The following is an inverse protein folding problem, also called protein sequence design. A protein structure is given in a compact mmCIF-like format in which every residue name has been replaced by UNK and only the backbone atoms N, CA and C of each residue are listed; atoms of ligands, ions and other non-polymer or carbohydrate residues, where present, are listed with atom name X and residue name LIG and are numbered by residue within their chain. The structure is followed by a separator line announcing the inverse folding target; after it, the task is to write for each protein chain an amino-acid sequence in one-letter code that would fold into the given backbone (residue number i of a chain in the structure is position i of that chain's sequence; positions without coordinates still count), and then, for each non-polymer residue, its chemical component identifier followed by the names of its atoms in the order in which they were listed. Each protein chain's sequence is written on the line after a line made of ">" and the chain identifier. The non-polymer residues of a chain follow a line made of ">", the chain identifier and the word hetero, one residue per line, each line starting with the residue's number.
data_IF_801878020426
#
_entry.id   IF_801878020426
#
_cell.length_a   1.000
_cell.length_b   1.000
_cell.length_c   1.000
_cell.angle_alpha   90.00
_cell.angle_beta   90.00
_cell.angle_gamma   90.00
#
_symmetry.space_group_name_H-M   'P 1'
#
loop_
_entity.id
_entity.type
_entity.pdbx_description
1 polymer ?
#
# COMPACT_ATOMS: atom_id res chain seq x y z
N UNK A 1 -9.42 -35.20 -20.03
CA UNK A 1 -8.59 -34.02 -18.60
C UNK A 1 -9.79 -33.29 -17.84
N UNK A 2 -10.16 -34.20 -16.84
CA UNK A 2 -10.80 -33.03 -15.81
C UNK A 2 -10.64 -31.35 -15.71
N UNK A 3 -11.77 -30.37 -16.60
CA UNK A 3 -11.16 -29.26 -16.20
C UNK A 3 -11.07 -28.91 -14.49
N UNK A 4 -9.77 -28.48 -14.26
CA UNK A 4 -9.67 -27.91 -12.47
C UNK A 4 -10.95 -27.62 -12.08
N UNK A 5 -11.40 -27.58 -10.92
CA UNK A 5 -12.57 -26.57 -10.57
C UNK A 5 -11.82 -24.92 -10.56
N UNK A 6 -13.02 -24.16 -10.49
CA UNK A 6 -12.77 -22.92 -10.50
C UNK A 6 -13.00 -22.85 -9.14
N UNK A 7 -12.52 -23.26 -7.98
CA UNK A 7 -12.65 -23.20 -6.27
C UNK A 7 -11.20 -23.11 -6.22
N UNK A 8 -9.88 -23.28 -6.41
CA UNK A 8 -8.77 -22.94 -6.18
C UNK A 8 -8.88 -21.11 -6.29
N UNK A 9 -8.68 -21.32 -7.09
CA UNK A 9 -8.94 -18.92 -7.50
C UNK A 9 -9.73 -18.30 -6.97
N UNK A 10 -11.30 -18.85 -6.54
CA UNK A 10 -11.79 -18.23 -5.91
C UNK A 10 -11.34 -18.21 -3.83
N UNK A 11 -11.03 -19.55 -3.87
CA UNK A 11 -10.50 -19.68 -2.52
C UNK A 11 -9.15 -19.07 -2.52
N UNK A 12 -7.87 -18.79 -3.61
CA UNK A 12 -6.98 -18.19 -3.06
C UNK A 12 -7.29 -16.68 -2.96
N UNK A 13 -8.37 -15.63 -3.70
CA UNK A 13 -8.38 -14.35 -3.74
C UNK A 13 -9.40 -14.16 -2.39
N UNK A 14 -10.13 -15.04 -1.71
CA UNK A 14 -10.58 -15.24 -0.50
C UNK A 14 -9.90 -14.84 0.60
N UNK A 15 -8.48 -15.54 0.47
CA UNK A 15 -7.67 -15.90 1.30
C UNK A 15 -6.92 -14.62 1.74
N UNK A 16 -6.54 -13.71 0.32
CA UNK A 16 -5.53 -12.80 -0.03
C UNK A 16 -6.33 -11.52 0.73
N UNK A 17 -7.88 -11.88 1.08
CA UNK A 17 -8.85 -10.59 0.94
C UNK A 17 -8.91 -10.63 2.96
N UNK A 18 -8.87 -12.19 3.20
CA UNK A 18 -9.04 -12.14 4.77
C UNK A 18 -7.57 -12.03 5.19
N UNK A 19 -6.01 -11.98 4.44
CA UNK A 19 -5.13 -11.67 4.73
C UNK A 19 -5.12 -9.94 5.23
N UNK A 20 -5.91 -9.34 3.76
CA UNK A 20 -5.53 -7.82 3.91
C UNK A 20 -6.31 -7.16 5.13
N UNK A 21 -7.48 -7.96 5.15
CA UNK A 21 -8.46 -7.61 6.13
C UNK A 21 -8.02 -7.70 7.57
N UNK A 22 -7.28 -8.64 8.10
CA UNK A 22 -6.09 -8.80 8.90
C UNK A 22 -5.31 -7.41 9.44
N UNK A 23 -4.64 -7.39 8.50
CA UNK A 23 -3.61 -6.19 8.67
C UNK A 23 -4.47 -4.96 8.40
N UNK A 24 -5.60 -4.30 7.97
CA UNK A 24 -6.06 -3.45 8.16
C UNK A 24 -6.74 -2.94 9.06
N UNK A 25 -7.54 -4.10 10.00
CA UNK A 25 -8.13 -4.18 11.49
C UNK A 25 -6.73 -4.18 12.28
N UNK A 26 -5.73 -4.70 12.14
CA UNK A 26 -4.55 -4.47 12.81
C UNK A 26 -3.98 -3.22 13.07
N UNK A 27 -4.12 -2.68 11.93
CA UNK A 27 -3.01 -1.35 11.38
C UNK A 27 -4.02 -0.09 12.55
N UNK A 28 -5.42 -0.22 12.35
CA UNK A 28 -6.62 0.38 12.72
C UNK A 28 -6.29 0.21 14.32
N UNK A 29 -6.35 -0.71 14.43
CA UNK A 29 -5.99 -0.36 16.41
C UNK A 29 -4.94 -0.41 16.56
N UNK A 30 -3.63 -0.03 16.23
CA UNK A 30 -2.69 0.33 16.40
C UNK A 30 -2.43 1.94 16.19
N UNK A 31 -3.90 2.60 15.09
CA UNK A 31 -3.75 3.93 15.24
C UNK A 31 -4.84 4.35 16.88
N UNK A 32 -5.88 3.54 16.24
CA UNK A 32 -7.19 4.00 17.63
C UNK A 32 -6.61 4.13 19.32
N UNK A 33 -5.64 3.02 19.39
CA UNK A 33 -4.56 2.71 20.72
C UNK A 33 -3.74 4.06 20.96
N UNK A 34 -3.13 4.97 19.53
CA UNK A 34 -2.06 5.48 19.85
C UNK A 34 -0.71 5.22 19.82
N UNK A 35 -0.91 3.28 19.39
CA UNK A 35 0.53 2.40 19.84
C UNK A 35 1.10 3.32 19.54
N UNK A 36 1.08 3.45 17.91
CA UNK A 36 2.69 3.85 17.27
C UNK A 36 3.12 5.28 17.53
N UNK A 37 2.08 6.05 17.96
CA UNK A 37 2.61 7.68 18.82
C UNK A 37 3.85 7.18 20.10
N UNK A 38 2.92 6.13 20.54
CA UNK A 38 3.88 6.17 22.19
C UNK A 38 4.91 5.23 21.67
N UNK A 39 4.96 4.30 21.19
CA UNK A 39 6.14 3.48 20.53
C UNK A 39 7.18 4.04 19.99
N UNK A 40 6.90 5.19 19.00
CA UNK A 40 7.73 5.78 17.67
C UNK A 40 8.31 7.18 18.85
N UNK A 41 7.65 7.44 19.52
CA UNK A 41 7.91 8.96 20.74
C UNK A 41 8.55 8.31 22.17
N UNK A 42 8.49 6.90 21.92
CA UNK A 42 9.14 6.62 23.44
C UNK A 42 10.51 7.12 23.45
N UNK A 43 11.24 7.33 25.03
CA UNK A 43 12.83 7.75 25.16
C UNK A 43 13.45 6.48 24.79
N UNK A 44 13.36 5.24 25.00
CA UNK A 44 13.57 4.23 24.04
C UNK A 44 14.01 3.84 22.72
N UNK A 45 13.20 3.99 22.20
CA UNK A 45 13.42 4.19 20.54
C UNK A 45 14.03 5.28 20.01
N UNK A 46 13.91 6.57 20.55
CA UNK A 46 14.78 7.46 20.36
C UNK A 46 16.35 7.06 20.36
N UNK A 47 16.81 6.60 21.99
CA UNK A 47 18.08 6.20 21.70
C UNK A 47 18.32 5.46 21.54
N UNK A 48 17.64 4.35 20.88
CA UNK A 48 18.11 3.55 20.54
C UNK A 48 18.44 3.63 18.95
N UNK A 49 17.34 4.07 18.04
CA UNK A 49 17.63 4.63 16.93
C UNK A 49 18.50 6.08 16.72
N UNK A 50 18.84 6.85 17.73
CA UNK A 50 20.04 7.70 17.65
C UNK A 50 21.76 7.15 17.57
N UNK A 51 21.44 5.63 18.63
CA UNK A 51 22.42 5.18 18.62
C UNK A 51 22.81 4.08 17.34
N UNK A 52 22.21 3.76 16.62
CA UNK A 52 21.97 3.11 15.38
C UNK A 52 22.73 3.98 14.24
N UNK A 53 21.72 5.56 14.20
CA UNK A 53 22.72 6.27 13.60
C UNK A 53 23.94 6.54 13.53
N UNK A 54 23.76 7.08 14.80
CA UNK A 54 25.58 7.82 15.21
C UNK A 54 26.32 6.31 15.32
N UNK A 55 26.12 5.17 14.97
CA UNK A 55 27.01 4.10 14.72
C UNK A 55 27.09 3.80 13.44
N UNK A 56 26.75 4.20 12.17
CA UNK A 56 26.56 4.40 11.04
C UNK A 56 27.13 5.38 10.49
N UNK A 57 28.26 6.57 11.62
CA UNK A 57 28.19 7.86 11.02
C UNK A 57 27.68 9.05 11.08
N UNK A 58 26.26 8.88 11.27
CA UNK A 58 25.76 9.79 11.12
C UNK A 58 25.44 10.42 12.39
N UNK A 59 25.51 11.89 12.30
CA UNK A 59 25.13 12.40 13.42
C UNK A 59 24.21 13.93 12.91
N UNK A 60 23.11 13.65 14.54
CA UNK A 60 21.26 14.18 13.89
C UNK A 60 21.79 15.27 15.35
N UNK A 61 21.01 16.00 15.12
CA UNK A 61 20.66 16.94 16.17
C UNK A 61 19.29 16.52 16.50
N UNK A 62 18.68 16.87 17.92
CA UNK A 62 17.50 16.25 18.77
C UNK A 62 16.43 16.85 17.93
N UNK A 63 15.96 18.43 17.57
CA UNK A 63 15.10 18.73 16.60
C UNK A 63 15.10 17.47 14.99
N UNK A 64 16.61 17.39 14.52
CA UNK A 64 16.22 17.14 13.20
C UNK A 64 15.58 15.30 13.73
N UNK A 65 16.15 14.71 14.94
CA UNK A 65 15.91 13.04 15.20
C UNK A 65 14.25 13.29 15.35
N UNK A 66 13.58 14.35 15.92
CA UNK A 66 12.24 14.18 16.24
C UNK A 66 11.61 14.40 14.75
N UNK A 67 11.93 15.28 14.32
CA UNK A 67 11.42 15.58 13.29
C UNK A 67 11.15 14.10 11.98
N UNK A 68 12.36 13.47 12.02
CA UNK A 68 12.12 11.86 11.03
C UNK A 68 11.36 11.07 12.03
N UNK A 69 10.94 11.09 13.13
CA UNK A 69 10.50 10.07 13.80
C UNK A 69 8.90 10.44 13.80
N UNK A 70 8.44 11.54 13.68
CA UNK A 70 7.65 12.41 13.32
C UNK A 70 6.73 12.19 11.89
N UNK A 71 7.55 12.26 11.49
CA UNK A 71 7.62 11.90 9.56
C UNK A 71 7.16 10.41 9.22
N UNK A 72 8.30 9.44 10.44
CA UNK A 72 8.03 7.81 10.53
C UNK A 72 6.54 7.19 11.12
N UNK A 73 5.88 8.01 11.86
CA UNK A 73 4.56 8.15 12.66
C UNK A 73 3.48 8.53 11.91
N UNK A 74 3.88 9.90 10.90
CA UNK A 74 2.92 10.18 9.99
C UNK A 74 2.87 9.40 8.88
N UNK A 75 4.14 8.59 8.30
CA UNK A 75 3.99 7.78 7.19
C UNK A 75 3.01 5.95 7.33
N UNK A 76 3.40 5.90 8.78
CA UNK A 76 2.64 4.42 9.54
C UNK A 76 1.03 4.53 9.35
N UNK A 77 0.96 5.92 9.89
CA UNK A 77 -0.63 6.43 9.69
C UNK A 77 -1.67 6.42 8.69
N UNK A 78 -0.47 7.20 7.63
CA UNK A 78 -1.42 7.41 6.46
C UNK A 78 -1.65 5.99 5.55
N UNK A 79 -0.68 5.59 6.18
CA UNK A 79 -0.16 3.68 5.56
C UNK A 79 -1.68 2.96 5.97
N UNK A 80 -2.00 3.24 7.45
CA UNK A 80 -3.47 2.36 7.69
C UNK A 80 -4.79 2.86 7.17
N UNK A 81 -4.38 4.43 6.81
CA UNK A 81 -5.49 4.88 5.97
C UNK A 81 -5.84 4.11 4.62
N UNK A 82 -4.42 3.87 4.08
CA UNK A 82 -4.68 3.68 2.21
C UNK A 82 -5.00 2.10 2.78
N UNK A 83 -4.05 1.46 3.56
CA UNK A 83 -4.71 -0.20 3.53
C UNK A 83 -6.21 -0.62 3.38
N UNK A 84 -6.90 0.16 4.41
CA UNK A 84 -8.43 1.07 4.65
C UNK A 84 -9.07 0.59 2.98
N UNK A 85 -8.96 1.50 2.43
CA UNK A 85 -9.09 1.75 0.89
C UNK A 85 -8.94 0.54 -0.02
N UNK A 86 -7.52 0.09 0.06
CA UNK A 86 -7.05 -0.94 -0.17
C UNK A 86 -7.95 -2.01 -0.20
N UNK A 87 -8.61 -2.27 0.73
CA UNK A 87 -9.16 -3.58 1.36
C UNK A 87 -10.75 -3.43 0.64
N UNK A 88 -11.25 -2.21 1.17
CA UNK A 88 -12.55 -2.22 0.11
C UNK A 88 -12.50 -2.66 -1.84
N UNK A 89 -11.06 -2.03 -2.45
CA UNK A 89 -11.20 -2.50 -3.39
C UNK A 89 -10.59 -3.68 -3.84
N UNK A 90 -9.87 -4.52 -2.83
CA UNK A 90 -9.46 -5.85 -2.85
C UNK A 90 -10.90 -6.61 -2.88
N UNK A 91 -11.68 -6.15 -2.03
CA UNK A 91 -13.36 -6.76 -2.09
C UNK A 91 -14.18 -6.57 -3.07
N UNK A 92 -13.95 -5.38 -3.64
CA UNK A 92 -14.83 -5.24 -5.08
C UNK A 92 -14.03 -5.80 -5.95
N UNK A 93 -12.78 -6.34 -5.95
CA UNK A 93 -12.79 -6.50 -6.84
C UNK A 93 -12.53 -8.08 -7.38
N UNK A 94 -13.29 -8.69 -5.91
CA UNK A 94 -13.35 -10.44 -5.56
C UNK A 94 -14.58 -10.53 -6.13
N UNK A 95 -15.62 -9.32 -5.79
CA UNK A 95 -17.02 -9.68 -6.39
C UNK A 95 -17.44 -9.43 -7.87
N UNK A 96 -16.32 -8.36 -8.68
CA UNK A 96 -16.30 -8.61 -9.87
C UNK A 96 -15.70 -9.83 -10.66
N UNK A 97 -15.10 -11.09 -10.14
CA UNK A 97 -15.05 -11.77 -10.66
C UNK A 97 -16.00 -12.48 -11.40
N UNK A 98 -17.68 -12.15 -11.88
CA UNK A 98 -18.33 -12.66 -12.69
C UNK A 98 -17.62 -12.21 -14.13
N UNK A 99 -16.65 -11.06 -14.65
CA UNK A 99 -16.32 -10.61 -15.49
C UNK A 99 -14.10 -10.85 -15.15
N UNK A 100 -13.86 -11.78 -16.12
CA UNK A 100 -12.29 -12.52 -15.95
C UNK A 100 -11.05 -11.60 -15.78
N UNK A 101 -11.23 -10.33 -16.81
CA UNK A 101 -10.23 -9.79 -17.24
C UNK A 101 -10.40 -8.46 -16.59
N UNK A 102 -11.30 -8.25 -16.05
CA UNK A 102 -11.54 -6.87 -15.08
C UNK A 102 -11.23 -7.16 -13.77
N UNK A 103 -11.35 -8.47 -12.98
CA UNK A 103 -11.42 -8.98 -11.73
C UNK A 103 -9.54 -8.98 -11.80
N UNK A 104 -8.90 -9.79 -12.97
CA UNK A 104 -7.50 -9.60 -13.03
C UNK A 104 -6.42 -8.43 -12.83
N UNK A 105 -7.28 -7.72 -13.48
CA UNK A 105 -6.43 -5.82 -13.80
C UNK A 105 -6.91 -5.39 -12.37
N UNK A 106 -7.74 -5.20 -12.06
CA UNK A 106 -7.86 -4.92 -10.28
C UNK A 106 -6.89 -5.13 -9.25
N UNK A 107 -6.80 -6.89 -9.14
CA UNK A 107 -5.60 -7.17 -8.68
C UNK A 107 -4.43 -6.74 -8.80
N UNK A 108 -4.00 -6.54 -9.66
CA UNK A 108 -2.52 -6.38 -10.40
C UNK A 108 -2.52 -4.68 -9.58
N UNK A 109 -3.78 -3.34 -9.87
CA UNK A 109 -3.51 -2.49 -9.43
C UNK A 109 -3.71 -2.66 -7.60
N UNK A 110 -4.29 -3.39 -7.20
CA UNK A 110 -4.11 -3.37 -5.84
C UNK A 110 -2.79 -3.86 -4.97
N UNK A 111 -2.15 -5.21 -6.09
CA UNK A 111 -0.85 -5.54 -5.66
C UNK A 111 0.31 -4.16 -5.75
N UNK A 112 0.34 -3.75 -6.80
CA UNK A 112 1.23 -2.92 -7.04
C UNK A 112 1.11 -1.14 -6.73
N UNK A 113 -0.31 -0.79 -6.06
CA UNK A 113 -0.52 -0.14 -5.29
C UNK A 113 0.18 -0.48 -3.62
N UNK A 114 -0.32 -1.21 -3.26
CA UNK A 114 0.24 -2.22 -1.91
C UNK A 114 2.22 -2.35 -1.98
N UNK A 115 2.33 -2.42 -2.72
CA UNK A 115 3.67 -2.66 -3.32
C UNK A 115 4.96 -1.04 -2.85
N UNK A 116 3.93 -0.56 -3.89
CA UNK A 116 4.57 1.35 -3.49
C UNK A 116 4.56 1.89 -2.26
N UNK A 117 2.91 1.66 -1.87
CA UNK A 117 2.70 2.36 -0.52
C UNK A 117 3.63 1.24 0.73
N UNK A 118 4.27 0.20 0.55
CA UNK A 118 5.05 -0.46 1.82
C UNK A 118 6.24 -0.30 1.58
N UNK A 119 6.61 0.38 -0.02
CA UNK A 119 8.13 0.62 -0.38
C UNK A 119 8.83 -1.22 -0.21
N UNK A 120 7.87 -2.06 -0.44
CA UNK A 120 8.37 -3.51 -0.70
C UNK A 120 8.48 -3.87 0.58
N UNK A 121 8.35 -3.27 1.57
CA UNK A 121 8.00 -4.39 3.00
C UNK A 121 7.25 -5.62 3.03
N UNK A 122 6.08 -4.90 2.53
CA UNK A 122 5.25 -6.12 2.64
C UNK A 122 4.97 -7.24 1.76
N UNK A 123 6.06 -8.11 1.72
CA UNK A 123 5.92 -9.49 0.46
C UNK A 123 4.32 -10.10 0.96
N UNK A 124 4.59 -10.15 2.18
CA UNK A 124 3.29 -11.09 2.97
C UNK A 124 1.68 -10.85 2.03
N UNK A 125 1.62 -9.80 1.82
CA UNK A 125 0.89 -8.92 1.21
C UNK A 125 0.61 -9.13 0.04
N UNK A 126 1.84 -8.27 -0.85
CA UNK A 126 1.43 -8.14 -2.02
C UNK A 126 1.67 -9.46 -3.17
N UNK A 127 2.54 -10.40 -2.61
CA UNK A 127 2.64 -11.71 -3.17
C UNK A 127 1.40 -12.11 -3.31
N UNK A 128 0.59 -12.75 -2.83
CA UNK A 128 -0.90 -13.10 -3.24
C UNK A 128 -1.36 -12.82 -3.92
N UNK A 129 -1.95 -11.52 -3.95
CA UNK A 129 -2.30 -10.68 -5.05
C UNK A 129 -1.97 -10.76 -6.37
N UNK A 130 -0.47 -10.28 -6.30
CA UNK A 130 0.34 -10.90 -7.33
C UNK A 130 -0.05 -12.22 -8.36
N UNK A 131 0.13 -13.46 -7.08
CA UNK A 131 0.02 -14.39 -7.52
C UNK A 131 -1.64 -14.63 -8.53
N UNK A 132 -2.90 -14.19 -7.22
CA UNK A 132 -3.83 -14.36 -8.10
C UNK A 132 -4.38 -13.52 -8.82
N UNK A 133 -3.82 -12.45 -9.54
CA UNK A 133 -3.28 -11.98 -10.61
C UNK A 133 -3.18 -12.54 -12.27
N UNK A 134 -1.80 -12.91 -11.98
CA UNK A 134 -1.11 -14.03 -12.83
C UNK A 134 -2.05 -15.15 -13.01
N UNK A 135 -2.72 -15.90 -12.03
CA UNK A 135 -3.74 -17.00 -12.34
C UNK A 135 -4.94 -16.94 -13.19
N UNK A 136 -5.54 -15.50 -12.77
CA UNK A 136 -6.40 -14.87 -13.97
C UNK A 136 -5.99 -14.46 -15.10
N UNK A 137 -4.67 -14.20 -15.97
CA UNK A 137 -4.32 -14.15 -16.74
C UNK A 137 -3.60 -15.00 -17.62
N UNK A 138 -3.70 -16.08 -16.80
CA UNK A 138 -2.70 -17.24 -17.44
C UNK A 138 -3.63 -18.25 -17.72
N UNK A 139 -4.78 -18.60 -17.24
CA UNK A 139 -5.87 -19.21 -17.40
C UNK A 139 -7.18 -18.61 -18.64
N UNK A 140 -6.52 -18.98 -19.67
CA UNK A 140 -7.12 -18.60 -21.10
C UNK A 140 -8.53 -19.24 -20.74
N UNK A 141 -10.02 -18.92 -20.77
CA UNK A 141 -11.28 -19.58 -21.45
C UNK A 141 -11.42 -19.85 -22.63
N UNK A 142 -11.75 -21.35 -23.03
CA UNK A 142 -12.42 -21.73 -24.33
C UNK A 142 -13.54 -20.97 -24.76
N UNK A 143 -14.25 -20.01 -24.23
CA UNK A 143 -15.83 -19.65 -24.58
C UNK A 143 -15.51 -17.92 -24.41
N UNK A 144 -14.47 -17.43 -24.89
CA UNK A 144 -14.18 -16.50 -24.68
C UNK A 144 -14.63 -15.63 -26.56
N UNK A 145 -15.93 -16.13 -26.85
CA UNK A 145 -16.23 -15.63 -28.12
C UNK A 145 -17.59 -14.85 -28.11
N UNK A 146 -17.49 -13.52 -28.84
CA UNK A 146 -18.24 -12.80 -28.15
C UNK A 146 -18.59 -11.60 -26.90
N UNK A 147 -18.09 -10.80 -26.75
CA UNK A 147 -18.24 -9.25 -27.66
C UNK A 147 -16.71 -8.32 -26.83
N UNK A 148 -16.15 -8.16 -27.70
CA UNK A 148 -15.49 -6.81 -27.78
C UNK A 148 -16.72 -5.68 -26.94
N UNK A 149 -16.72 -5.54 -26.28
CA UNK A 149 -17.15 -3.99 -25.20
C UNK A 149 -16.14 -3.24 -24.71
N UNK A 150 -14.82 -3.33 -25.19
CA UNK A 150 -13.65 -2.72 -24.89
C UNK A 150 -13.66 -1.60 -24.30
N UNK A 151 -14.38 -0.74 -25.52
CA UNK A 151 -14.65 0.95 -25.06
C UNK A 151 -15.17 1.42 -24.60
N UNK A 152 -16.33 0.91 -24.03
CA UNK A 152 -17.51 1.52 -22.66
C UNK A 152 -16.62 0.93 -21.35
N UNK A 153 -16.00 -0.36 -21.21
CA UNK A 153 -15.43 -0.61 -20.18
C UNK A 153 -14.23 -0.17 -19.49
N UNK A 154 -13.37 0.37 -20.58
CA UNK A 154 -12.20 1.04 -20.45
C UNK A 154 -12.08 2.51 -19.41
N UNK A 155 -12.88 2.71 -20.53
CA UNK A 155 -13.43 4.35 -19.94
C UNK A 155 -13.73 3.99 -18.25
N UNK A 156 -14.39 3.46 -17.89
CA UNK A 156 -14.74 3.03 -16.42
C UNK A 156 -13.03 2.79 -15.67
N UNK A 157 -12.51 1.47 -16.25
CA UNK A 157 -11.38 1.48 -15.57
C UNK A 157 -10.40 2.73 -15.40
N UNK A 158 -10.11 3.33 -16.39
CA UNK A 158 -9.61 4.54 -16.02
C UNK A 158 -9.75 5.74 -15.45
N UNK A 159 -11.35 5.95 -15.13
CA UNK A 159 -12.00 6.57 -13.95
C UNK A 159 -11.91 6.26 -12.62
N UNK A 160 -11.75 4.91 -12.99
CA UNK A 160 -11.45 4.12 -11.05
C UNK A 160 -9.86 4.33 -10.95
N UNK A 161 -9.30 4.08 -11.87
CA UNK A 161 -7.35 4.61 -11.95
C UNK A 161 -7.03 6.01 -11.36
N UNK A 162 -8.18 6.77 -12.12
CA UNK A 162 -7.96 8.05 -11.85
C UNK A 162 -8.10 8.76 -10.36
N UNK A 163 -9.69 7.82 -10.19
CA UNK A 163 -10.13 7.97 -8.92
C UNK A 163 -9.25 7.65 -7.91
N UNK A 164 -8.44 6.58 -7.82
CA UNK A 164 -7.80 6.05 -7.19
C UNK A 164 -6.44 7.12 -7.05
N UNK A 165 -5.52 7.38 -7.81
CA UNK A 165 -4.58 7.93 -8.08
C UNK A 165 -5.27 9.57 -7.07
N UNK A 166 -6.04 10.23 -7.36
CA UNK A 166 -6.40 11.68 -7.19
C UNK A 166 -7.08 11.24 -5.47
N UNK A 167 -7.47 10.16 -4.69
CA UNK A 167 -7.66 10.01 -3.38
C UNK A 167 -6.08 9.74 -3.18
N UNK A 168 -5.32 8.88 -3.28
CA UNK A 168 -4.20 8.75 -2.98
C UNK A 168 -3.22 9.89 -3.02
N UNK A 169 -3.47 11.03 -4.13
CA UNK A 169 -2.89 12.35 -3.87
C UNK A 169 -3.43 13.39 -2.51
N UNK A 170 -4.71 13.19 -2.67
CA UNK A 170 -5.69 13.85 -1.79
C UNK A 170 -5.30 13.44 -0.42
N UNK A 171 -5.18 12.10 -0.14
CA UNK A 171 -4.44 11.55 0.96
C UNK A 171 -3.08 12.29 1.50
N UNK A 172 -1.97 12.07 0.32
CA UNK A 172 -0.96 12.75 0.74
C UNK A 172 -0.71 14.12 1.12
N UNK A 173 -2.15 15.10 0.68
CA UNK A 173 -2.06 16.06 0.79
C UNK A 173 -2.48 16.76 2.50
N UNK A 174 -3.74 15.68 2.55
CA UNK A 174 -4.29 15.56 3.73
C UNK A 174 -3.56 15.48 4.78
N UNK A 175 -2.82 14.44 5.13
CA UNK A 175 -1.95 14.44 6.00
C UNK A 175 -1.02 14.90 5.72
N UNK A 176 -0.21 16.15 5.34
CA UNK A 176 0.80 16.73 5.46
C UNK A 176 1.99 15.80 4.40
N UNK A 177 1.94 15.21 4.40
CA UNK A 177 2.94 14.09 3.94
C UNK A 177 4.29 14.90 2.97
N UNK A 178 3.47 15.39 2.33
CA UNK A 178 3.78 16.21 1.13
C UNK A 178 4.97 17.14 1.93
N UNK A 179 4.21 18.09 2.78
CA UNK A 179 4.87 19.43 3.04
C UNK A 179 5.95 18.66 4.49
N UNK A 180 5.66 17.85 5.09
CA UNK A 180 7.11 17.16 6.09
C UNK A 180 7.96 16.66 5.28
N UNK A 181 7.78 15.99 4.05
CA UNK A 181 8.90 15.29 3.46
C UNK A 181 9.68 16.88 2.57
N UNK A 182 8.59 17.60 2.13
CA UNK A 182 9.87 18.87 1.23
C UNK A 182 10.26 19.42 2.28
N UNK A 183 10.06 20.05 3.55
CA UNK A 183 10.64 20.42 4.37
C UNK A 183 11.49 19.50 4.85
N UNK A 184 11.82 18.06 5.14
CA UNK A 184 12.68 17.10 5.66
C UNK A 184 13.70 16.87 4.26
N UNK A 185 13.56 17.42 2.91
CA UNK A 185 14.79 17.32 1.95
C UNK A 185 14.75 18.64 1.43
N UNK A 186 14.36 19.99 2.11
CA UNK A 186 14.68 21.47 2.40
C UNK A 186 15.88 21.11 3.41
N UNK A 187 15.53 20.53 4.77
CA UNK A 187 16.38 20.14 5.89
C UNK A 187 17.82 19.32 5.44
N UNK A 188 17.76 18.45 4.23
CA UNK A 188 18.80 17.15 4.09
C UNK A 188 19.38 18.40 3.13
N UNK A 189 18.89 19.49 2.08
CA UNK A 189 19.64 20.04 1.60
C UNK A 189 20.35 20.87 2.02
N UNK A 190 20.05 21.64 3.08
CA UNK A 190 20.89 22.63 4.43
C UNK A 190 22.07 21.80 4.46
N UNK A 191 21.23 20.76 5.49
CA UNK A 191 23.08 19.85 5.91
C UNK A 191 23.96 19.00 4.80
N UNK A 192 23.73 19.06 3.44
CA UNK A 192 24.52 18.74 2.44
C UNK A 192 25.66 20.19 2.27
N UNK A 193 24.86 20.90 2.27
CA UNK A 193 26.00 22.02 2.28
C UNK A 193 26.72 22.77 3.45
N UNK A 194 26.22 22.19 4.91
CA UNK A 194 27.29 22.33 5.72
C UNK A 194 28.42 21.51 5.62
N UNK A 195 28.13 20.36 4.80
CA UNK A 195 29.21 19.39 4.95
C UNK A 195 30.28 19.14 3.60
N UNK A 196 30.18 20.52 2.96
CA UNK A 196 30.70 20.95 1.72
C UNK A 196 31.67 21.75 1.86
#
# INVERSE_FOLDING_TARGET
>A
MKPFKRTVEKVLAWIANILLLFVAIFLCILKYTGFTDKVLNSTEFYNSFRNELSNNGVRYTDAEMKTVIDLLVTVVDTYAILAIIATIVAIVASLTMKKRIMSGILFIIVALFVFIASFGAAILIYLPYFIVAIMLFVRKDPNQNNTDDSNGNQAWIANILLLFVAIFLCILKYTGFTDKVLNSTEFYNSFRNELS
#
